data_IF_067856788821
#
_entry.id   IF_067856788821
#
_cell.length_a   1.000
_cell.length_b   1.000
_cell.length_c   1.000
_cell.angle_alpha   90.00
_cell.angle_beta   90.00
_cell.angle_gamma   90.00
#
_symmetry.space_group_name_H-M   'P 1'
#
loop_
_entity.id
_entity.type
_entity.pdbx_description
1 polymer ?
#
# COMPACT_ATOMS: atom_id res chain seq x y z
N UNK A 1 1.48 14.55 30.49
CA UNK A 1 2.60 14.81 31.52
C UNK A 1 2.32 14.60 32.76
N UNK A 2 3.16 14.46 33.42
CA UNK A 2 3.11 13.51 34.71
C UNK A 2 3.98 14.62 35.94
N UNK A 3 3.08 14.72 37.07
CA UNK A 3 3.39 15.87 38.18
C UNK A 3 3.57 14.82 39.55
N UNK A 4 4.67 15.26 39.87
CA UNK A 4 4.78 14.33 41.09
C UNK A 4 6.00 14.90 42.27
N UNK A 5 5.87 14.54 43.44
CA UNK A 5 6.59 15.08 44.77
C UNK A 5 7.88 14.40 45.06
N UNK A 6 8.33 13.05 44.10
CA UNK A 6 9.79 12.75 44.46
C UNK A 6 10.15 13.07 43.28
N UNK A 7 11.65 13.29 44.18
CA UNK A 7 13.23 14.26 43.51
C UNK A 7 13.44 13.12 42.85
N UNK A 8 13.91 11.43 43.10
CA UNK A 8 14.99 11.07 43.04
C UNK A 8 14.89 10.67 41.25
N UNK A 9 15.93 10.79 40.90
CA UNK A 9 16.49 10.50 39.32
C UNK A 9 15.38 9.19 38.76
N UNK A 10 15.94 8.05 38.88
CA UNK A 10 15.36 6.79 38.68
C UNK A 10 13.40 6.74 38.67
N UNK A 11 12.80 7.49 39.28
CA UNK A 11 11.77 7.50 39.29
C UNK A 11 11.25 8.75 38.33
N UNK A 12 12.36 9.40 37.56
CA UNK A 12 11.66 10.36 36.10
C UNK A 12 11.72 9.46 35.44
N UNK A 13 12.73 8.33 35.23
CA UNK A 13 13.28 7.68 34.30
C UNK A 13 11.74 6.38 33.80
N UNK A 14 11.24 5.59 35.12
CA UNK A 14 10.29 5.19 35.60
C UNK A 14 9.01 5.59 34.88
N UNK A 15 8.79 7.25 35.18
CA UNK A 15 7.46 7.60 34.92
C UNK A 15 7.85 7.67 33.27
N UNK A 16 9.26 8.04 32.47
CA UNK A 16 9.10 8.11 31.22
C UNK A 16 8.48 7.10 30.33
N UNK A 17 9.32 5.79 31.10
CA UNK A 17 9.38 4.74 30.31
C UNK A 17 7.74 3.70 30.62
N UNK A 18 7.10 4.22 31.30
CA UNK A 18 5.57 4.03 31.23
C UNK A 18 4.59 4.76 30.41
N UNK A 19 5.59 5.16 29.36
CA UNK A 19 4.54 6.13 28.40
C UNK A 19 4.08 7.21 28.66
N UNK A 20 4.73 8.10 29.90
CA UNK A 20 4.46 9.56 29.80
C UNK A 20 5.08 10.48 29.05
N UNK A 21 4.41 10.86 27.96
CA UNK A 21 5.15 11.73 27.30
C UNK A 21 5.85 13.21 28.05
N UNK A 22 6.21 13.73 28.93
CA UNK A 22 6.58 14.52 29.82
C UNK A 22 6.52 14.16 31.35
N UNK A 23 7.85 14.77 32.03
CA UNK A 23 7.16 14.24 33.83
C UNK A 23 8.48 15.46 34.15
N UNK A 24 7.15 16.33 35.05
CA UNK A 24 7.78 17.62 35.99
C UNK A 24 7.77 17.24 37.78
N UNK A 25 9.09 17.70 38.55
CA UNK A 25 9.06 17.26 39.79
C UNK A 25 8.28 18.48 40.21
N UNK A 26 7.54 18.37 41.59
CA UNK A 26 7.46 19.49 42.69
C UNK A 26 8.25 19.88 43.64
N UNK A 27 8.77 20.91 43.94
CA UNK A 27 7.35 22.04 43.45
C UNK A 27 8.12 22.62 42.22
N UNK A 28 7.60 23.04 40.65
CA UNK A 28 7.42 23.88 39.77
C UNK A 28 7.18 24.89 39.55
N UNK A 29 8.01 25.48 38.66
CA UNK A 29 7.15 27.14 38.11
C UNK A 29 6.01 26.76 37.49
N UNK A 30 4.96 27.51 37.44
CA UNK A 30 3.52 27.33 36.51
C UNK A 30 3.95 27.85 35.23
N UNK A 31 4.70 28.61 35.17
CA UNK A 31 4.93 29.14 33.53
C UNK A 31 5.92 28.01 32.97
N UNK A 32 7.16 27.22 33.86
CA UNK A 32 7.42 26.03 32.61
C UNK A 32 6.31 24.80 32.81
N UNK A 33 5.35 24.44 33.84
CA UNK A 33 4.21 23.71 32.72
C UNK A 33 3.27 24.58 31.88
N UNK A 34 3.24 25.99 31.92
CA UNK A 34 2.50 26.21 30.78
C UNK A 34 3.08 25.86 29.51
N UNK A 35 4.24 26.39 29.52
CA UNK A 35 5.52 26.13 28.05
C UNK A 35 5.48 24.77 27.74
N UNK A 36 5.71 23.77 28.93
CA UNK A 36 5.17 22.05 28.08
C UNK A 36 4.18 21.59 27.54
N UNK A 37 3.04 22.26 28.45
CA UNK A 37 1.44 22.25 27.57
C UNK A 37 1.38 22.66 26.53
N UNK A 38 1.71 23.72 26.12
CA UNK A 38 2.06 24.08 24.84
C UNK A 38 2.64 23.46 24.01
N UNK A 39 3.37 23.45 24.17
CA UNK A 39 4.39 22.82 23.29
C UNK A 39 3.80 21.01 23.20
N UNK A 40 3.42 20.50 23.86
CA UNK A 40 3.06 19.27 23.74
C UNK A 40 1.07 19.57 22.71
N UNK A 41 0.82 20.67 23.59
CA UNK A 41 -0.62 21.03 21.81
C UNK A 41 0.00 21.35 20.67
N UNK A 42 1.12 21.61 20.43
CA UNK A 42 1.28 21.84 19.22
C UNK A 42 1.82 20.76 18.42
N UNK A 43 2.45 19.76 19.25
CA UNK A 43 2.61 18.23 18.73
C UNK A 43 1.84 18.07 18.42
N UNK A 44 0.75 17.87 19.02
CA UNK A 44 -0.55 17.07 18.44
C UNK A 44 -1.59 17.72 16.98
N UNK A 45 -1.49 19.63 17.16
CA UNK A 45 -2.01 19.43 16.11
C UNK A 45 -1.05 19.20 14.97
N UNK A 46 0.43 19.33 14.82
CA UNK A 46 1.38 18.96 13.85
C UNK A 46 1.02 17.59 13.64
N UNK A 47 0.90 16.27 14.15
CA UNK A 47 0.40 15.25 14.05
C UNK A 47 -0.56 15.29 13.57
N UNK A 48 -1.94 15.67 13.59
CA UNK A 48 -3.29 15.84 13.35
C UNK A 48 -3.08 16.20 11.79
N UNK A 49 -2.31 17.02 11.81
CA UNK A 49 -2.47 17.97 10.56
C UNK A 49 -1.30 16.72 9.42
N UNK A 50 0.02 16.35 9.81
CA UNK A 50 0.07 15.27 8.62
C UNK A 50 -0.73 14.35 8.57
N UNK A 51 -1.62 13.59 9.50
CA UNK A 51 -2.34 12.51 9.19
C UNK A 51 -3.13 12.90 8.64
N UNK A 52 -3.85 14.05 8.09
CA UNK A 52 -4.68 14.60 7.03
C UNK A 52 -4.53 14.78 5.90
N UNK A 53 -3.24 15.63 5.98
CA UNK A 53 -1.98 15.60 4.39
C UNK A 53 -1.97 13.85 3.71
N UNK A 54 -1.26 13.14 4.32
CA UNK A 54 -1.32 11.58 3.94
C UNK A 54 -2.50 10.81 3.71
N UNK A 55 -4.04 11.07 3.91
CA UNK A 55 -5.19 10.93 3.74
C UNK A 55 -5.18 11.65 2.05
N UNK A 56 -5.13 12.95 2.29
CA UNK A 56 -5.51 13.25 1.20
C UNK A 56 -4.37 12.94 -0.22
N UNK A 57 -3.29 12.64 -0.14
CA UNK A 57 -2.04 12.49 -0.59
C UNK A 57 -2.33 10.90 -1.16
N UNK A 58 -2.84 9.99 -0.24
CA UNK A 58 -3.50 8.52 -0.47
C UNK A 58 -4.99 8.51 -1.90
N UNK A 59 -5.71 9.65 -1.42
CA UNK A 59 -6.61 10.03 -2.51
C UNK A 59 -6.31 10.79 -3.71
N UNK A 60 -5.58 11.42 -3.93
CA UNK A 60 -4.91 11.83 -4.49
C UNK A 60 -4.60 10.75 -5.79
N UNK A 61 -3.57 10.24 -5.04
CA UNK A 61 -2.58 8.76 -5.58
C UNK A 61 -4.00 7.91 -6.54
N UNK A 62 -5.01 7.54 -5.28
CA UNK A 62 -5.70 6.67 -5.88
C UNK A 62 -6.61 7.22 -7.56
N UNK A 63 -7.04 8.23 -7.45
CA UNK A 63 -7.22 9.18 -8.43
C UNK A 63 -6.79 8.99 -9.89
N UNK A 64 -5.45 9.13 -9.56
CA UNK A 64 -3.97 8.93 -10.66
C UNK A 64 -4.13 7.36 -11.70
N UNK A 65 -4.32 6.55 -10.03
CA UNK A 65 -4.06 4.98 -10.64
C UNK A 65 -5.30 4.56 -10.99
N UNK A 66 -6.63 5.06 -10.75
CA UNK A 66 -7.86 4.47 -11.75
C UNK A 66 -7.95 4.63 -12.60
N UNK A 67 -7.17 5.81 -13.50
CA UNK A 67 -6.85 5.89 -15.16
C UNK A 67 -5.77 5.07 -15.79
N UNK A 68 -5.06 4.37 -14.98
CA UNK A 68 -3.82 3.88 -15.67
C UNK A 68 -3.94 2.48 -14.98
N UNK A 69 -5.19 1.65 -14.70
CA UNK A 69 -5.51 0.38 -14.48
C UNK A 69 -6.36 -0.69 -16.24
N UNK A 70 -6.20 0.61 -16.85
CA UNK A 70 -6.75 -0.13 -17.87
C UNK A 70 -5.71 -0.41 -19.27
N UNK A 71 -5.90 -1.97 -18.98
CA UNK A 71 -5.37 -2.39 -20.20
C UNK A 71 -5.71 -2.69 -21.06
N UNK A 72 -5.51 -2.02 -22.82
CA UNK A 72 -6.20 -2.16 -23.82
C UNK A 72 -5.95 -3.14 -24.24
N UNK A 73 -7.24 -3.95 -24.90
CA UNK A 73 -6.79 -5.26 -25.32
C UNK A 73 -7.26 -4.96 -26.56
N UNK A 74 -6.83 -5.90 -27.89
CA UNK A 74 -7.13 -5.88 -29.25
C UNK A 74 -8.30 -7.01 -29.35
N UNK A 75 -9.75 -6.36 -30.01
CA UNK A 75 -11.09 -7.12 -29.66
C UNK A 75 -10.77 -8.15 -30.36
N UNK A 76 -9.64 -8.56 -31.08
CA UNK A 76 -10.14 -9.63 -32.00
C UNK A 76 -8.90 -10.44 -31.93
N UNK A 77 -7.60 -10.05 -31.05
CA UNK A 77 -6.57 -11.03 -31.25
C UNK A 77 -5.63 -10.73 -29.36
N UNK A 78 -6.75 -10.29 -28.52
CA UNK A 78 -6.73 -10.36 -27.28
C UNK A 78 -5.02 -10.03 -26.71
N UNK A 79 -4.41 -9.38 -27.52
CA UNK A 79 -2.88 -8.53 -27.26
C UNK A 79 -3.24 -6.97 -26.90
N UNK A 80 -2.19 -6.76 -25.66
CA UNK A 80 -2.20 -5.91 -24.80
C UNK A 80 -1.21 -4.41 -25.63
N UNK A 81 -2.00 -3.39 -25.72
CA UNK A 81 -1.36 -2.24 -26.41
C UNK A 81 -0.49 -1.75 -25.48
N UNK A 82 0.68 -1.52 -25.66
CA UNK A 82 1.64 -0.82 -25.05
C UNK A 82 1.81 0.76 -25.09
N UNK A 83 2.84 1.42 -25.79
CA UNK A 83 2.92 2.56 -26.30
C UNK A 83 3.01 2.70 -27.68
N UNK A 84 3.42 3.56 -28.34
CA UNK A 84 3.42 4.11 -29.67
C UNK A 84 3.09 2.72 -30.71
N UNK A 85 1.84 2.36 -30.54
CA UNK A 85 1.07 1.42 -31.35
C UNK A 85 2.05 0.13 -31.15
N UNK A 86 3.00 -0.43 -30.69
CA UNK A 86 3.33 -2.15 -29.84
C UNK A 86 2.24 -2.26 -29.66
N UNK A 87 2.40 -3.86 -29.70
CA UNK A 87 1.38 -4.94 -29.34
C UNK A 87 1.93 -6.19 -28.78
N UNK A 88 1.89 -6.01 -27.66
CA UNK A 88 2.42 -7.43 -26.71
C UNK A 88 1.73 -8.81 -26.55
N UNK A 89 2.01 -9.68 -26.30
CA UNK A 89 1.22 -11.09 -26.21
C UNK A 89 1.05 -10.98 -24.34
N UNK A 90 -0.19 -11.22 -24.11
CA UNK A 90 -0.15 -11.58 -22.64
C UNK A 90 0.83 -11.70 -21.57
N UNK A 91 1.53 -12.94 -22.46
CA UNK A 91 2.64 -13.83 -21.62
C UNK A 91 3.33 -12.91 -21.19
N UNK A 92 4.17 -12.13 -22.56
CA UNK A 92 5.38 -11.68 -22.79
C UNK A 92 4.82 -9.98 -22.02
N UNK A 93 4.28 -8.97 -21.68
CA UNK A 93 3.70 -8.29 -20.96
C UNK A 93 3.46 -8.70 -19.68
N UNK A 94 2.75 -9.39 -19.40
CA UNK A 94 2.73 -9.97 -17.78
C UNK A 94 4.02 -10.48 -17.20
N UNK A 95 5.01 -10.83 -17.96
CA UNK A 95 6.66 -11.34 -17.01
C UNK A 95 7.36 -9.79 -17.52
N UNK A 96 7.32 -8.73 -18.13
CA UNK A 96 8.24 -7.60 -18.04
C UNK A 96 6.99 -6.52 -17.23
N UNK A 97 5.87 -6.93 -16.54
CA UNK A 97 5.76 -5.93 -15.58
C UNK A 97 5.22 -6.13 -14.42
N UNK A 98 4.88 -7.92 -14.28
CA UNK A 98 4.62 -8.11 -12.65
C UNK A 98 5.07 -9.50 -12.78
N UNK A 99 5.97 -9.41 -11.70
CA UNK A 99 7.42 -9.95 -11.03
C UNK A 99 5.95 -11.69 -10.76
N UNK A 100 5.87 -12.27 -12.36
CA UNK A 100 5.09 -13.63 -12.69
C UNK A 100 6.06 -14.60 -13.61
N UNK A 101 5.35 -15.53 -13.12
CA UNK A 101 5.46 -16.98 -14.07
C UNK A 101 4.36 -17.40 -14.74
N UNK A 102 4.29 -16.98 -15.98
CA UNK A 102 2.67 -17.74 -16.84
C UNK A 102 3.45 -19.26 -17.20
N UNK A 103 2.20 -20.14 -16.70
CA UNK A 103 1.99 -21.45 -17.73
C UNK A 103 1.08 -21.77 -18.41
N UNK A 104 1.04 -22.36 -19.20
CA UNK A 104 0.31 -22.79 -20.16
C UNK A 104 -0.76 -23.75 -20.29
N UNK A 105 -2.02 -24.03 -20.39
CA UNK A 105 -3.28 -25.14 -20.36
C UNK A 105 -4.06 -25.22 -20.94
N UNK A 106 -4.60 -25.99 -20.75
CA UNK A 106 -6.26 -26.00 -21.85
C UNK A 106 -7.30 -26.40 -20.79
N UNK A 107 -8.38 -25.30 -21.17
CA UNK A 107 -9.57 -25.37 -19.98
C UNK A 107 -10.54 -26.52 -20.83
N UNK A 108 -11.20 -26.75 -20.18
CA UNK A 108 -12.21 -28.24 -20.83
C UNK A 108 -13.20 -27.62 -21.83
N UNK A 109 -13.72 -26.75 -21.92
CA UNK A 109 -14.00 -26.12 -22.78
C UNK A 109 -13.54 -26.02 -24.44
N UNK A 110 -12.20 -25.85 -24.11
CA UNK A 110 -11.05 -25.48 -25.35
C UNK A 110 -10.65 -26.73 -25.57
N UNK A 111 -10.77 -28.18 -24.68
CA UNK A 111 -10.35 -28.95 -24.91
C UNK A 111 -11.65 -29.83 -25.98
N UNK A 112 -12.57 -29.55 -25.26
CA UNK A 112 -13.87 -30.17 -26.17
C UNK A 112 -14.23 -30.05 -27.55
N UNK A 113 -13.80 -28.98 -27.94
CA UNK A 113 -13.97 -27.61 -28.96
C UNK A 113 -13.18 -27.39 -29.97
N UNK A 114 -11.75 -28.13 -29.65
CA UNK A 114 -10.61 -27.86 -30.62
C UNK A 114 -9.39 -29.04 -30.18
N UNK A 115 -9.47 -29.37 -29.40
CA UNK A 115 -8.45 -30.77 -28.99
C UNK A 115 -8.78 -32.17 -29.22
N UNK A 116 -10.10 -32.37 -28.86
CA UNK A 116 -10.56 -33.80 -28.94
C UNK A 116 -11.16 -33.94 -30.64
N UNK A 117 -11.51 -33.16 -31.32
CA UNK A 117 -12.33 -32.84 -33.11
C UNK A 117 -10.75 -33.16 -33.79
N UNK A 118 -9.65 -32.64 -33.18
CA UNK A 118 -8.48 -32.61 -33.90
C UNK A 118 -8.05 -33.86 -33.47
N UNK A 119 -8.17 -34.57 -32.31
CA UNK A 119 -7.43 -35.69 -32.01
C UNK A 119 -7.93 -36.94 -32.84
N UNK A 120 -9.58 -37.37 -32.69
CA UNK A 120 -10.15 -37.78 -33.55
C UNK A 120 -10.31 -37.70 -35.38
N UNK A 121 -9.68 -36.72 -35.96
CA UNK A 121 -9.14 -36.81 -37.48
C UNK A 121 -8.13 -37.28 -37.64
N UNK A 122 -7.05 -37.23 -36.53
CA UNK A 122 -5.81 -37.74 -36.59
C UNK A 122 -5.57 -39.03 -36.34
N UNK A 123 -6.81 -39.71 -35.45
CA UNK A 123 -6.81 -41.23 -35.74
C UNK A 123 -7.79 -41.81 -36.71
N UNK A 124 -8.43 -40.77 -37.30
CA UNK A 124 -9.09 -41.49 -38.72
C UNK A 124 -8.43 -41.33 -39.99
N UNK A 125 -7.16 -40.56 -39.78
CA UNK A 125 -6.59 -40.88 -41.09
C UNK A 125 -5.58 -41.53 -41.15
N UNK A 126 -4.85 -42.66 -39.96
CA UNK A 126 -3.90 -43.70 -40.06
C UNK A 126 -4.66 -44.99 -39.74
#
# INVERSE_FOLDING_TARGET
ILLTSRQSKDHVVEGLDSGADDYVAKPFHPEELRLRIRNGMRLLELQENLAARIRELEQATRQVNQLQDLLPLCTYCKRIRTDENYWLKVDSYLAEHLDVRVSHGICPSCYDKLVEPEIDRMSSDG
#
